data_IF_020052759595
#
_entry.id   IF_020052759595
#
_cell.length_a   1.000
_cell.length_b   1.000
_cell.length_c   1.000
_cell.angle_alpha   90.00
_cell.angle_beta   90.00
_cell.angle_gamma   90.00
#
_symmetry.space_group_name_H-M   'P 1'
#
loop_
_entity.id
_entity.type
_entity.pdbx_description
1 polymer ?
#
# COMPACT_ATOMS: atom_id res chain seq x y z
N UNK A 1 -17.28 7.13 -15.81
CA UNK A 1 -15.81 6.79 -16.34
C UNK A 1 -16.10 6.82 -18.35
N UNK A 2 -17.23 6.49 -19.00
CA UNK A 2 -17.36 6.95 -20.42
C UNK A 2 -16.66 8.32 -20.58
N UNK A 3 -17.54 9.17 -20.07
CA UNK A 3 -17.31 10.65 -20.21
C UNK A 3 -15.86 11.19 -20.11
N UNK A 4 -15.13 10.53 -19.00
CA UNK A 4 -13.47 10.56 -18.82
C UNK A 4 -12.86 10.19 -19.89
N UNK A 5 -13.15 8.85 -20.15
CA UNK A 5 -12.32 8.65 -21.48
C UNK A 5 -12.40 9.47 -22.76
N UNK A 6 -13.81 9.69 -23.11
CA UNK A 6 -13.97 10.60 -23.99
C UNK A 6 -12.74 11.84 -24.38
N UNK A 7 -12.28 12.43 -23.10
CA UNK A 7 -11.88 13.76 -23.13
C UNK A 7 -10.58 13.43 -22.60
N UNK A 8 -9.95 12.40 -22.35
CA UNK A 8 -8.28 12.23 -22.08
C UNK A 8 -7.72 12.34 -23.18
N UNK A 9 -7.21 13.14 -23.78
CA UNK A 9 -5.61 12.85 -24.45
C UNK A 9 -4.93 11.80 -23.89
N UNK A 10 -4.44 10.98 -25.65
CA UNK A 10 -3.66 9.82 -25.52
C UNK A 10 -2.32 9.77 -24.42
N UNK A 11 -2.12 10.14 -23.34
CA UNK A 11 -1.15 9.78 -22.41
C UNK A 11 -1.18 8.12 -21.85
N UNK A 12 -2.19 7.17 -22.45
CA UNK A 12 -2.52 6.31 -22.20
C UNK A 12 -1.38 5.57 -22.29
N UNK A 13 -0.69 4.40 -21.39
CA UNK A 13 0.44 3.18 -21.95
C UNK A 13 -0.90 2.21 -23.42
N UNK A 14 -0.16 2.05 -24.31
CA UNK A 14 -0.97 1.19 -24.70
C UNK A 14 -1.17 -0.40 -24.53
N UNK A 15 -2.20 -0.99 -24.68
CA UNK A 15 -3.03 -2.55 -24.14
C UNK A 15 -1.48 -3.59 -23.93
N UNK A 16 -0.59 -3.80 -25.22
CA UNK A 16 0.58 -4.01 -25.15
C UNK A 16 1.40 -3.93 -23.73
N UNK A 17 1.69 -2.70 -23.30
CA UNK A 17 2.72 -2.54 -22.63
C UNK A 17 1.76 -2.88 -21.05
N UNK A 18 1.05 -3.24 -20.64
CA UNK A 18 0.40 -3.38 -19.42
C UNK A 18 0.28 -4.73 -19.14
N UNK A 19 0.62 -4.77 -17.86
CA UNK A 19 1.31 -6.21 -17.31
C UNK A 19 0.22 -7.08 -16.53
N UNK A 20 -0.63 -7.92 -17.29
CA UNK A 20 -1.80 -8.27 -16.67
C UNK A 20 -2.05 -10.02 -15.75
N UNK A 21 -2.35 -10.13 -14.99
CA UNK A 21 -2.35 -11.36 -14.91
C UNK A 21 -3.45 -12.15 -15.26
N UNK A 22 -3.16 -13.55 -15.69
CA UNK A 22 -4.57 -14.37 -16.05
C UNK A 22 -4.93 -15.43 -15.23
N UNK A 23 -6.01 -16.05 -14.93
CA UNK A 23 -6.34 -17.05 -14.43
C UNK A 23 -6.22 -18.39 -15.57
N UNK A 24 -5.76 -19.72 -14.65
CA UNK A 24 -5.21 -20.94 -15.94
C UNK A 24 -6.05 -21.18 -16.67
N UNK A 25 -7.60 -20.77 -16.66
CA UNK A 25 -8.85 -21.58 -17.70
C UNK A 25 -9.08 -20.12 -18.44
N UNK A 26 -7.80 -18.91 -18.42
CA UNK A 26 -8.30 -18.16 -19.30
C UNK A 26 -9.55 -17.63 -19.35
N UNK A 27 -10.51 -17.71 -18.16
CA UNK A 27 -11.36 -16.46 -17.51
C UNK A 27 -11.64 -15.49 -16.90
N UNK A 28 -10.65 -14.55 -16.61
CA UNK A 28 -10.30 -13.61 -15.80
C UNK A 28 -8.66 -13.34 -16.00
N UNK A 29 -8.49 -11.98 -16.46
CA UNK A 29 -7.78 -11.65 -16.10
C UNK A 29 -7.29 -10.14 -15.19
N UNK A 30 -6.15 -10.11 -14.61
CA UNK A 30 -6.27 -8.95 -13.33
C UNK A 30 -5.08 -7.95 -13.64
N UNK A 31 -5.36 -7.19 -13.73
CA UNK A 31 -4.41 -5.48 -13.41
C UNK A 31 -3.90 -5.77 -12.11
N UNK A 32 -2.03 -5.75 -11.97
CA UNK A 32 -2.00 -6.00 -10.64
C UNK A 32 -1.07 -4.28 -10.73
N UNK A 33 -1.85 -3.24 -10.06
CA UNK A 33 -1.54 -2.23 -9.36
C UNK A 33 -0.84 -2.45 -7.94
N UNK A 34 0.20 -1.53 -7.14
CA UNK A 34 0.73 -2.11 -6.41
C UNK A 34 -0.06 -1.36 -5.16
N UNK A 35 -0.43 -1.32 -3.91
CA UNK A 35 -0.94 -1.05 -2.69
C UNK A 35 -2.48 -1.07 -2.88
N UNK A 36 -3.05 -1.96 -3.88
CA UNK A 36 -4.43 -2.35 -4.08
C UNK A 36 -5.03 -3.65 -3.42
N UNK A 37 -4.49 -3.87 -2.12
CA UNK A 37 -4.37 -5.82 -1.99
C UNK A 37 -3.59 -6.42 -3.04
N UNK A 38 -2.66 -5.79 -3.85
CA UNK A 38 -1.82 -6.78 -5.08
C UNK A 38 -1.20 -8.04 -4.27
N UNK A 39 -0.44 -8.03 -3.40
CA UNK A 39 -0.43 -9.37 -2.64
C UNK A 39 -0.99 -10.41 -2.51
N UNK A 40 -2.35 -10.19 -1.78
CA UNK A 40 -3.30 -10.59 -1.85
C UNK A 40 -4.09 -11.55 -3.04
N UNK A 41 -3.97 -10.89 -4.02
CA UNK A 41 -4.59 -11.19 -5.58
C UNK A 41 -3.51 -11.85 -5.47
N UNK A 42 -1.98 -11.91 -5.67
CA UNK A 42 -0.94 -12.52 -6.29
C UNK A 42 -1.33 -13.83 -5.62
N UNK A 43 -1.82 -13.84 -4.37
CA UNK A 43 -1.66 -15.66 -3.34
C UNK A 43 -2.74 -16.22 -4.65
N UNK A 44 -4.39 -15.68 -4.70
CA UNK A 44 -5.23 -16.20 -5.36
C UNK A 44 -5.00 -16.57 -6.61
N UNK A 45 -4.16 -15.36 -7.54
CA UNK A 45 -3.77 -16.28 -8.65
C UNK A 45 -2.50 -17.33 -8.34
N UNK A 46 -1.73 -17.27 -7.45
CA UNK A 46 -1.10 -18.56 -7.35
C UNK A 46 -1.40 -20.14 -7.30
N UNK A 47 -2.65 -19.31 -5.93
CA UNK A 47 -3.33 -20.85 -5.46
C UNK A 47 -4.21 -21.51 -6.78
N UNK A 48 -4.83 -20.40 -7.48
CA UNK A 48 -5.41 -20.81 -8.68
C UNK A 48 -5.03 -21.99 -10.05
N UNK A 49 -3.60 -20.72 -10.19
CA UNK A 49 -2.76 -21.77 -11.23
C UNK A 49 -1.70 -22.74 -10.91
N UNK A 50 -2.14 -23.26 -9.63
CA UNK A 50 -1.15 -24.35 -8.81
C UNK A 50 -1.99 -25.60 -8.50
N UNK A 51 -2.70 -26.68 -9.29
CA UNK A 51 -3.63 -27.40 -9.15
C UNK A 51 -3.60 -28.28 -7.42
N UNK A 52 -1.92 -28.30 -7.04
CA UNK A 52 -1.82 -28.81 -5.63
C UNK A 52 -2.84 -27.92 -4.71
N UNK A 53 -2.63 -26.83 -5.16
CA UNK A 53 -2.53 -25.40 -3.85
C UNK A 53 -4.75 -25.02 -4.03
N UNK A 54 -5.04 -25.65 -5.02
CA UNK A 54 -6.71 -25.20 -5.86
C UNK A 54 -8.05 -25.51 -4.51
N UNK A 55 -7.45 -26.80 -3.64
CA UNK A 55 -8.26 -26.44 -2.87
C UNK A 55 -7.92 -25.99 -1.63
N UNK A 56 -7.24 -25.01 -1.64
CA UNK A 56 -6.81 -24.57 -0.21
C UNK A 56 -7.20 -23.25 -0.14
N UNK A 57 -7.96 -22.67 1.09
CA UNK A 57 -9.57 -22.28 1.08
C UNK A 57 -8.92 -20.72 1.63
N UNK A 58 -7.50 -20.78 2.18
CA UNK A 58 -6.96 -19.28 3.02
C UNK A 58 -5.98 -18.84 2.07
N UNK A 59 -5.93 -17.45 1.14
CA UNK A 59 -5.14 -16.73 0.24
C UNK A 59 -3.99 -16.19 1.60
N UNK A 60 -4.47 -16.18 2.93
CA UNK A 60 -3.46 -15.56 3.65
C UNK A 60 -2.47 -16.66 4.36
N UNK A 61 -2.33 -17.70 4.18
CA UNK A 61 -1.65 -18.97 4.30
C UNK A 61 -0.41 -19.32 4.31
N UNK A 62 -0.09 -18.38 2.71
CA UNK A 62 1.13 -18.64 1.60
C UNK A 62 2.24 -17.33 2.20
N UNK A 63 3.47 -17.45 2.43
CA UNK A 63 4.30 -16.79 2.23
C UNK A 63 5.05 -16.51 1.27
N UNK A 64 5.13 -15.44 0.22
CA UNK A 64 5.55 -15.19 -0.48
C UNK A 64 7.27 -15.23 -1.09
N UNK A 65 7.24 -16.16 -1.79
CA UNK A 65 8.90 -15.89 -2.64
C UNK A 65 9.05 -16.41 -3.95
N UNK A 66 9.82 -16.18 -4.22
CA UNK A 66 10.40 -16.06 -6.20
C UNK A 66 9.93 -17.09 -6.71
N UNK A 67 9.79 -17.95 -6.25
CA UNK A 67 9.07 -18.91 -6.86
C UNK A 67 7.24 -19.17 -7.71
N UNK A 68 6.52 -18.31 -6.17
CA UNK A 68 5.04 -17.65 -6.73
C UNK A 68 4.88 -16.48 -8.08
N UNK A 69 6.50 -15.87 -8.49
CA UNK A 69 6.35 -15.12 -9.27
C UNK A 69 6.47 -15.62 -10.65
N UNK A 70 6.73 -16.74 -10.94
CA UNK A 70 6.87 -17.73 -12.18
C UNK A 70 5.71 -18.40 -12.76
N UNK A 71 5.12 -18.34 -11.65
CA UNK A 71 3.90 -18.98 -11.97
C UNK A 71 2.85 -17.79 -12.23
N UNK A 72 2.90 -16.38 -12.34
CA UNK A 72 1.84 -15.69 -12.92
C UNK A 72 2.31 -15.07 -14.20
N UNK A 73 1.06 -15.52 -15.33
CA UNK A 73 1.06 -15.74 -16.49
C UNK A 73 0.72 -14.21 -16.87
N UNK A 74 1.36 -13.72 -17.70
CA UNK A 74 1.11 -11.98 -18.40
C UNK A 74 0.94 -12.73 -19.86
N UNK A 75 -0.21 -11.50 -20.03
CA UNK A 75 -0.72 -11.19 -21.64
C UNK A 75 -0.73 -9.74 -22.30
N UNK A 76 -0.13 -9.96 -23.57
CA UNK A 76 -0.01 -8.61 -24.01
C UNK A 76 -1.05 -8.39 -25.32
N UNK A 77 -1.15 -9.65 -25.46
CA UNK A 77 -2.38 -9.80 -26.78
C UNK A 77 -4.11 -9.48 -27.14
N UNK A 78 -4.61 -8.31 -27.83
CA UNK A 78 -5.33 -7.70 -27.69
C UNK A 78 -6.52 -8.12 -28.02
N UNK A 79 -6.95 -9.53 -28.61
CA UNK A 79 -7.64 -10.20 -29.51
C UNK A 79 -8.04 -11.42 -27.73
N UNK A 80 -7.15 -12.10 -27.30
CA UNK A 80 -7.39 -12.73 -26.36
C UNK A 80 -8.13 -12.37 -24.71
N UNK A 81 -7.43 -10.81 -24.89
CA UNK A 81 -8.10 -9.90 -23.74
C UNK A 81 -9.52 -9.56 -23.67
N UNK A 82 -9.90 -9.50 -25.40
CA UNK A 82 -11.28 -8.91 -24.96
C UNK A 82 -12.55 -9.78 -24.31
N UNK A 83 -12.17 -11.21 -24.56
CA UNK A 83 -13.31 -12.17 -24.79
C UNK A 83 -13.15 -12.30 -23.01
N UNK A 84 -12.00 -11.94 -21.89
CA UNK A 84 -12.33 -12.33 -21.18
C UNK A 84 -12.61 -11.40 -19.97
N UNK A 85 -12.85 -11.52 -18.45
CA UNK A 85 -13.45 -11.04 -17.59
C UNK A 85 -12.30 -10.24 -17.02
N UNK A 86 -12.42 -8.83 -17.79
CA UNK A 86 -11.42 -8.19 -17.01
C UNK A 86 -11.30 -7.35 -15.80
N UNK A 87 -10.51 -7.56 -14.73
CA UNK A 87 -10.72 -7.10 -13.25
C UNK A 87 -9.27 -6.10 -12.91
N UNK A 88 -9.85 -5.21 -12.45
CA UNK A 88 -8.68 -4.24 -11.43
C UNK A 88 -9.35 -3.94 -10.50
N UNK A 89 -8.77 -3.23 -9.04
CA UNK A 89 -8.97 -2.52 -8.33
C UNK A 89 -8.24 -1.09 -8.09
N UNK A 90 -8.91 -0.47 -7.29
CA UNK A 90 -8.92 1.28 -6.96
C UNK A 90 -8.43 0.94 -5.64
N UNK A 91 -7.61 2.65 -5.48
CA UNK A 91 -7.66 3.65 -4.17
C UNK A 91 -7.38 4.67 -4.11
N UNK A 92 -8.24 5.68 -3.30
CA UNK A 92 -7.99 6.48 -2.91
C UNK A 92 -6.50 7.22 -3.33
N UNK A 93 -6.34 8.05 -4.18
CA UNK A 93 -4.82 8.34 -4.77
C UNK A 93 -4.00 8.23 -3.35
N UNK A 94 -4.31 9.39 -2.44
CA UNK A 94 -4.06 10.20 -1.34
C UNK A 94 -3.73 8.57 -0.24
N UNK A 95 -4.66 7.75 0.46
CA UNK A 95 -4.49 6.63 0.68
C UNK A 95 -3.62 5.86 -0.06
N UNK A 96 -3.31 5.46 -1.18
CA UNK A 96 -2.39 4.56 -1.82
C UNK A 96 -0.70 4.94 -1.79
N UNK A 97 -0.96 6.62 -1.87
CA UNK A 97 0.51 7.19 -1.52
C UNK A 97 1.13 6.83 -0.10
N UNK A 98 0.02 7.16 1.33
CA UNK A 98 0.14 6.77 2.27
C UNK A 98 0.75 5.59 2.57
N UNK A 99 -0.08 4.51 2.00
CA UNK A 99 0.05 3.32 2.04
C UNK A 99 1.10 2.47 1.35
N UNK A 100 2.10 3.10 0.52
CA UNK A 100 3.23 3.08 0.52
C UNK A 100 4.04 3.54 1.32
N UNK A 101 4.13 4.79 1.93
CA UNK A 101 5.43 5.37 2.34
C UNK A 101 5.12 4.71 3.39
N UNK A 102 4.16 3.78 4.55
CA UNK A 102 4.10 3.64 6.01
C UNK A 102 4.53 2.05 5.75
N UNK A 103 4.19 1.38 4.68
CA UNK A 103 4.84 -0.09 4.39
C UNK A 103 6.60 -0.51 3.76
N UNK A 104 7.29 0.92 3.20
CA UNK A 104 7.91 0.86 2.51
C UNK A 104 9.14 1.88 3.55
N UNK A 105 8.69 3.08 3.80
CA UNK A 105 9.68 3.77 4.53
C UNK A 105 9.57 4.48 5.95
N UNK A 106 8.15 4.48 6.33
CA UNK A 106 8.45 4.51 7.88
C UNK A 106 8.67 2.87 8.33
N UNK A 107 8.15 1.76 7.95
CA UNK A 107 8.67 0.51 8.71
C UNK A 107 10.03 0.06 8.36
N UNK A 108 10.69 -0.27 9.54
CA UNK A 108 12.32 -1.14 9.28
C UNK A 108 12.50 -1.79 7.94
N UNK A 109 12.76 -1.14 6.83
CA UNK A 109 12.88 -1.58 5.47
C UNK A 109 14.16 -1.43 4.92
N UNK A 110 14.77 -1.64 4.68
CA UNK A 110 16.55 -1.14 4.40
C UNK A 110 16.42 -0.87 3.06
N UNK A 111 15.41 -2.06 2.35
CA UNK A 111 15.38 -2.14 0.63
C UNK A 111 15.27 -0.80 0.12
N UNK A 112 14.07 -0.22 0.68
CA UNK A 112 13.25 1.23 0.07
C UNK A 112 13.84 1.85 0.70
N UNK A 113 14.26 2.12 2.05
CA UNK A 113 15.56 3.18 2.00
C UNK A 113 16.93 3.63 0.94
N UNK A 114 17.19 2.68 0.70
CA UNK A 114 18.03 2.50 -0.22
C UNK A 114 17.80 3.22 -1.73
N UNK A 115 16.74 2.34 -2.26
CA UNK A 115 16.16 2.70 -3.29
C UNK A 115 15.24 3.68 -3.82
N UNK A 116 14.74 4.02 -2.71
CA UNK A 116 13.68 5.58 -2.61
C UNK A 116 14.04 6.19 -1.47
N UNK A 117 14.32 6.26 -0.65
CA UNK A 117 15.17 6.80 0.67
C UNK A 117 15.55 8.10 0.35
N UNK A 118 17.25 7.29 0.13
CA UNK A 118 17.93 7.78 -0.25
C UNK A 118 17.97 9.09 -1.61
N UNK A 119 17.35 8.30 -2.59
CA UNK A 119 17.41 9.03 -4.15
C UNK A 119 16.20 10.03 -3.73
N UNK A 120 15.28 10.11 -2.97
CA UNK A 120 14.21 11.07 -2.81
C UNK A 120 15.13 12.21 -1.75
N UNK A 121 15.77 12.03 -0.81
CA UNK A 121 16.54 12.76 -0.06
C UNK A 121 17.53 13.62 -0.86
N UNK A 122 18.63 12.94 -1.62
CA UNK A 122 19.81 13.54 -2.69
C UNK A 122 18.92 14.24 -3.21
N UNK A 123 17.60 13.98 -4.19
CA UNK A 123 17.15 14.72 -5.37
C UNK A 123 16.49 16.09 -4.17
N UNK A 124 16.36 16.33 -3.07
CA UNK A 124 15.17 17.36 -2.72
C UNK A 124 15.28 18.43 -1.63
N UNK A 125 16.72 17.67 -0.82
CA UNK A 125 17.47 17.98 0.05
C UNK A 125 18.45 19.02 -0.56
N UNK A 126 18.43 20.40 0.06
CA UNK A 126 19.79 21.35 -0.01
C UNK A 126 21.16 20.62 0.66
N UNK A 127 20.99 20.73 1.56
CA UNK A 127 22.47 19.60 2.17
C UNK A 127 22.21 18.58 3.92
N UNK A 128 21.33 17.75 2.71
CA UNK A 128 21.79 16.29 3.70
C UNK A 128 22.78 15.78 3.95
N UNK A 129 22.52 15.37 5.10
CA UNK A 129 23.50 14.98 6.37
C UNK A 129 24.60 13.65 5.12
N UNK A 130 25.48 13.08 5.72
CA UNK A 130 26.44 12.35 5.31
C UNK A 130 25.22 11.03 5.95
N UNK A 131 24.82 10.89 6.98
CA UNK A 131 23.79 9.38 7.38
C UNK A 131 22.58 9.62 6.44
N UNK A 132 22.07 10.93 6.18
CA UNK A 132 20.82 10.70 5.49
C UNK A 132 20.98 10.00 3.89
N UNK A 133 22.09 10.76 3.60
CA UNK A 133 22.33 10.16 2.21
C UNK A 133 22.68 8.86 1.77
N UNK A 134 23.72 8.00 3.26
CA UNK A 134 23.93 7.15 3.41
C UNK A 134 22.89 5.85 3.77
N UNK A 135 22.00 6.14 4.18
CA UNK A 135 20.85 5.15 5.04
C UNK A 135 19.53 5.57 4.87
N UNK A 136 19.10 6.46 4.13
CA UNK A 136 18.03 7.30 3.85
C UNK A 136 16.29 6.79 4.65
N UNK A 137 16.31 6.80 5.92
CA UNK A 137 15.65 6.16 6.84
C UNK A 137 15.09 7.17 7.30
N UNK A 138 15.29 8.80 7.12
CA UNK A 138 15.36 9.49 7.74
C UNK A 138 13.99 10.62 6.90
N UNK A 139 13.84 9.76 5.95
CA UNK A 139 13.05 10.45 4.95
C UNK A 139 11.45 10.94 5.24
N UNK A 140 11.05 11.75 5.93
CA UNK A 140 9.48 12.63 6.29
C UNK A 140 8.82 11.62 4.99
N UNK A 141 6.94 12.59 5.37
CA UNK A 141 5.80 11.99 4.63
C UNK A 141 6.43 13.59 3.65
N UNK A 142 6.18 14.54 4.29
CA UNK A 142 6.08 15.82 3.72
C UNK A 142 7.26 15.48 2.29
N UNK A 143 8.79 15.37 2.56
CA UNK A 143 9.43 14.96 1.68
C UNK A 143 9.08 14.13 0.85
N UNK A 144 8.51 12.96 1.19
CA UNK A 144 8.21 11.49 0.54
C UNK A 144 7.01 12.36 -0.91
N UNK A 145 6.06 13.43 -0.29
CA UNK A 145 5.30 13.72 -1.29
C UNK A 145 5.89 14.59 -2.43
N UNK A 146 6.90 15.81 -1.90
CA UNK A 146 7.81 16.17 -2.64
C UNK A 146 8.69 15.63 -3.49
N UNK A 147 9.39 14.34 -3.25
CA UNK A 147 10.03 13.50 -4.09
C UNK A 147 9.09 13.30 -5.49
N UNK A 148 7.74 12.41 -4.85
CA UNK A 148 6.68 12.04 -6.45
C UNK A 148 6.28 13.09 -7.00
N UNK A 149 6.11 14.02 -6.69
CA UNK A 149 5.65 15.08 -7.52
C UNK A 149 7.09 15.84 -7.90
N UNK A 150 8.35 15.52 -7.97
CA UNK A 150 8.93 15.99 -8.66
C UNK A 150 9.63 14.72 -9.60
N UNK A 151 9.22 13.64 -9.62
CA UNK A 151 9.54 12.48 -10.18
C UNK A 151 8.53 12.74 -11.41
N UNK A 152 6.93 13.09 -11.25
CA UNK A 152 6.20 13.60 -12.32
C UNK A 152 6.32 14.59 -13.23
N UNK A 153 7.40 16.21 -12.32
CA UNK A 153 7.53 17.30 -13.35
C UNK A 153 8.83 16.61 -14.07
N UNK A 154 9.56 16.18 -13.42
CA UNK A 154 10.93 15.71 -14.16
C UNK A 154 10.78 14.60 -15.47
N UNK A 155 9.39 14.24 -15.79
CA UNK A 155 9.64 12.97 -17.04
C UNK A 155 10.18 11.84 -16.68
N UNK A 156 10.38 12.02 -15.28
CA UNK A 156 11.54 10.54 -15.28
C UNK A 156 10.46 9.54 -14.93
N UNK A 157 11.36 8.39 -15.26
CA UNK A 157 10.42 7.00 -14.93
C UNK A 157 9.63 6.57 -13.55
N UNK A 158 8.40 7.05 -13.48
CA UNK A 158 7.75 6.98 -11.96
C UNK A 158 7.40 5.63 -11.48
N UNK A 159 7.94 5.41 -10.65
CA UNK A 159 7.79 4.38 -9.57
C UNK A 159 6.30 3.56 -9.76
N UNK A 160 6.08 2.41 -10.07
CA UNK A 160 4.96 1.64 -10.86
C UNK A 160 4.12 1.92 -8.70
N UNK A 161 4.85 1.88 -7.63
CA UNK A 161 4.06 2.11 -6.57
C UNK A 161 3.37 3.59 -6.48
N UNK A 162 3.78 4.27 -7.02
CA UNK A 162 3.04 6.12 -6.54
C UNK A 162 2.73 6.31 -8.23
N UNK A 163 3.06 5.30 -9.28
CA UNK A 163 2.59 5.80 -10.76
C UNK A 163 0.82 5.79 -10.57
N UNK A 164 0.02 6.92 -11.50
CA UNK A 164 -1.36 6.96 -11.67
C UNK A 164 -1.81 5.44 -12.27
N UNK A 165 -2.96 5.15 -11.51
CA UNK A 165 -3.84 3.85 -11.50
C UNK A 165 -4.25 3.73 -13.07
N UNK A 166 -4.46 4.98 -13.64
CA UNK A 166 -4.93 5.18 -14.82
C UNK A 166 -4.03 4.51 -16.43
N UNK A 167 -2.62 5.55 -15.90
CA UNK A 167 -1.40 5.00 -16.47
C UNK A 167 -1.26 3.68 -16.38
N UNK A 168 -1.25 2.43 -15.61
CA UNK A 168 -0.47 1.31 -14.73
C UNK A 168 -1.85 0.06 -15.96
N UNK A 169 -3.00 0.74 -15.80
CA UNK A 169 -4.37 -0.26 -16.26
C UNK A 169 -4.74 0.17 -17.47
N UNK A 170 -4.98 1.45 -17.95
CA UNK A 170 -5.56 2.10 -19.26
C UNK A 170 -6.97 1.44 -19.26
N UNK A 171 -8.15 1.76 -18.15
CA UNK A 171 -9.06 1.22 -17.90
C UNK A 171 -10.17 2.04 -19.57
N UNK A 172 -9.74 3.19 -19.92
CA UNK A 172 -10.61 3.44 -21.22
C UNK A 172 -10.28 2.41 -22.50
N UNK A 173 -9.06 2.35 -22.64
CA UNK A 173 -8.81 1.15 -23.51
C UNK A 173 -9.42 -0.34 -23.25
N UNK A 174 -8.94 -0.83 -21.90
CA UNK A 174 -8.94 -1.89 -21.63
C UNK A 174 -10.24 -2.26 -21.12
N UNK A 175 -11.27 -1.42 -20.83
CA UNK A 175 -12.46 -1.78 -20.67
C UNK A 175 -13.12 -2.70 -19.51
N UNK A 176 -12.59 -2.42 -18.35
CA UNK A 176 -12.73 -3.72 -17.11
C UNK A 176 -13.83 -3.92 -16.98
N UNK A 177 -14.40 -5.01 -16.94
CA UNK A 177 -15.94 -6.12 -16.91
C UNK A 177 -15.97 -5.32 -15.28
N UNK A 178 -14.80 -5.39 -14.14
CA UNK A 178 -15.71 -5.08 -12.95
C UNK A 178 -14.16 -4.29 -12.19
N UNK A 179 -14.26 -3.22 -11.84
CA UNK A 179 -13.47 -2.06 -11.19
C UNK A 179 -13.81 -2.22 -9.46
N UNK A 180 -13.11 -2.82 -8.81
CA UNK A 180 -13.27 -2.85 -7.16
C UNK A 180 -12.18 -1.71 -6.55
N UNK A 181 -12.90 -0.88 -5.73
CA UNK A 181 -12.25 -0.50 -4.86
C UNK A 181 -11.54 -1.07 -3.06
N UNK A 182 -10.53 -0.44 -3.02
CA UNK A 182 -9.94 -0.92 -1.30
C UNK A 182 -10.57 -0.73 -0.30
N UNK A 183 -11.58 0.09 -0.62
CA UNK A 183 -12.45 0.79 0.37
C UNK A 183 -13.68 -0.07 0.33
N UNK A 184 -14.28 -0.73 -0.42
CA UNK A 184 -14.94 -1.78 -0.26
C UNK A 184 -14.51 -2.92 -0.70
N UNK A 185 -13.10 -3.44 0.00
CA UNK A 185 -12.44 -4.48 -0.88
C UNK A 185 -12.62 -5.40 -0.72
N UNK A 186 -13.51 -6.09 0.74
CA UNK A 186 -13.70 -7.32 1.28
C UNK A 186 -15.17 -7.61 0.17
N UNK A 187 -16.10 -6.77 -0.03
CA UNK A 187 -17.00 -7.16 -0.98
C UNK A 187 -16.79 -7.19 -2.45
N UNK A 188 -15.93 -6.39 -2.83
CA UNK A 188 -15.17 -6.57 -4.14
C UNK A 188 -14.75 -7.86 -4.15
N UNK A 189 -14.01 -8.33 -3.41
CA UNK A 189 -13.29 -9.43 -3.74
C UNK A 189 -13.66 -10.83 -3.94
N UNK A 190 -14.67 -10.73 -3.70
CA UNK A 190 -15.92 -11.61 -3.47
C UNK A 190 -16.42 -12.16 -4.34
N UNK A 191 -17.09 -11.33 -4.92
CA UNK A 191 -17.67 -11.27 -6.34
C UNK A 191 -16.02 -11.56 -7.94
N UNK A 192 -15.42 -11.28 -7.51
CA UNK A 192 -14.26 -12.23 -8.45
C UNK A 192 -13.80 -12.75 -8.01
N UNK A 193 -13.67 -13.73 -7.22
CA UNK A 193 -13.01 -15.09 -6.15
C UNK A 193 -14.47 -16.04 -7.03
N UNK A 194 -15.42 -15.33 -6.90
CA UNK A 194 -16.62 -16.26 -7.37
C UNK A 194 -16.30 -16.61 -8.79
N UNK A 195 -16.47 -15.65 -9.46
CA UNK A 195 -15.70 -15.46 -11.22
C UNK A 195 -14.75 -16.66 -11.64
N UNK A 196 -13.67 -16.55 -10.44
CA UNK A 196 -12.79 -17.73 -10.43
C UNK A 196 -13.52 -19.08 -10.20
N UNK A 197 -14.49 -19.29 -10.20
CA UNK A 197 -15.20 -20.70 -9.38
C UNK A 197 -14.41 -21.14 -8.27
N UNK A 198 -14.04 -20.14 -7.42
CA UNK A 198 -13.48 -20.82 -6.17
C UNK A 198 -14.19 -20.43 -4.60
N UNK A 199 -14.86 -21.58 -5.10
CA UNK A 199 -16.51 -21.43 -3.97
C UNK A 199 -15.74 -21.56 -2.36
N UNK A 200 -15.15 -22.43 -2.29
CA UNK A 200 -14.40 -22.81 -0.69
C UNK A 200 -13.86 -21.55 -0.59
N UNK A 201 -13.27 -21.23 -1.33
CA UNK A 201 -12.44 -19.92 -0.41
C UNK A 201 -13.34 -18.55 -0.78
N UNK A 202 -14.39 -18.84 -1.56
CA UNK A 202 -15.52 -17.56 -1.11
C UNK A 202 -16.04 -17.60 0.39
N UNK A 203 -16.68 -19.11 0.36
CA UNK A 203 -17.22 -18.95 1.96
C UNK A 203 -16.24 -18.96 2.56
N UNK A 204 -15.24 -19.36 2.93
CA UNK A 204 -13.78 -19.04 4.25
C UNK A 204 -13.66 -17.41 4.00
N UNK A 205 -13.68 -16.76 2.97
CA UNK A 205 -13.21 -15.25 2.83
C UNK A 205 -14.43 -14.58 3.10
N UNK A 206 -15.63 -14.79 3.17
CA UNK A 206 -16.82 -13.94 3.53
C UNK A 206 -17.75 -14.20 4.77
N UNK A 207 -16.93 -15.82 5.55
CA UNK A 207 -17.09 -15.07 7.26
C UNK A 207 -15.53 -14.94 7.85
N UNK A 208 -14.55 -15.32 7.04
CA UNK A 208 -13.23 -14.89 7.91
C UNK A 208 -12.34 -13.67 7.54
N UNK A 209 -12.60 -12.96 6.47
CA UNK A 209 -11.37 -12.01 5.25
C UNK A 209 -11.28 -11.31 5.81
N UNK A 210 -12.20 -10.24 6.86
CA UNK A 210 -11.50 -9.22 7.32
C UNK A 210 -10.72 -9.16 8.19
N UNK A 211 -11.21 -10.09 9.56
CA UNK A 211 -9.68 -10.19 11.01
C UNK A 211 -8.65 -10.99 10.07
N UNK A 212 -8.71 -11.74 9.13
CA UNK A 212 -7.24 -12.61 8.43
C UNK A 212 -6.75 -11.38 7.71
N UNK A 213 -7.18 -10.28 7.27
CA UNK A 213 -6.43 -9.18 6.74
C UNK A 213 -5.88 -8.64 7.67
N UNK A 214 -6.79 -8.17 8.57
CA UNK A 214 -5.40 -7.33 9.85
C UNK A 214 -4.71 -8.74 10.80
N UNK A 215 -4.99 -9.70 10.83
CA UNK A 215 -3.91 -10.42 11.78
C UNK A 215 -2.33 -10.64 11.26
N UNK A 216 -3.41 -10.75 9.73
CA UNK A 216 -2.27 -11.01 8.53
C UNK A 216 -1.39 -9.62 8.15
N UNK A 217 -1.74 -8.77 8.29
CA UNK A 217 -1.09 -6.91 8.56
C UNK A 217 -0.73 -6.57 10.41
N UNK A 218 -1.17 -7.06 10.94
CA UNK A 218 -0.13 -6.92 12.16
C UNK A 218 0.89 -8.14 12.36
N UNK A 219 0.99 -9.40 11.61
CA UNK A 219 1.79 -10.46 12.16
C UNK A 219 3.36 -9.69 10.56
N UNK A 220 2.92 -9.66 9.56
CA UNK A 220 3.93 -8.49 8.78
C UNK A 220 4.81 -7.51 9.21
N UNK A 221 3.44 -6.47 10.00
CA UNK A 221 4.37 -5.77 10.61
C UNK A 221 5.48 -5.81 11.65
N UNK A 222 5.10 -7.28 12.75
CA UNK A 222 5.91 -7.67 13.67
C UNK A 222 6.61 -8.09 13.31
N UNK A 223 6.97 -9.12 12.17
CA UNK A 223 8.18 -9.42 11.66
C UNK A 223 9.17 -8.44 10.78
N UNK A 224 8.38 -7.34 10.23
CA UNK A 224 9.52 -6.70 9.80
C UNK A 224 10.92 -6.33 10.85
N UNK A 225 11.15 -5.65 11.74
CA UNK A 225 11.76 -5.18 12.52
C UNK A 225 13.14 -6.15 12.51
N UNK A 226 12.36 -7.34 13.05
CA UNK A 226 13.63 -8.77 13.03
C UNK A 226 14.07 -9.02 11.48
N UNK A 227 13.32 -9.22 10.64
CA UNK A 227 13.83 -10.07 9.28
C UNK A 227 14.89 -8.72 8.92
N UNK A 228 14.79 -7.43 9.01
CA UNK A 228 15.66 -6.67 8.51
C UNK A 228 16.80 -6.10 9.57
N UNK A 229 17.07 -6.58 10.62
CA UNK A 229 17.70 -6.05 11.99
C UNK A 229 19.46 -6.12 11.31
N UNK A 230 19.77 -7.56 10.82
CA UNK A 230 20.98 -6.65 10.50
C UNK A 230 21.51 -6.10 9.54
N UNK A 231 20.30 -5.20 8.66
CA UNK A 231 21.19 -3.86 7.39
C UNK A 231 20.54 -2.86 8.36
N UNK A 232 19.34 -2.86 9.36
CA UNK A 232 19.15 -1.36 9.68
C UNK A 232 19.80 -0.87 11.37
N UNK A 233 20.22 -1.51 11.74
CA UNK A 233 21.44 -1.36 13.02
C UNK A 233 22.38 -0.32 12.57
N UNK A 234 22.73 -0.11 11.06
CA UNK A 234 24.06 0.73 10.83
C UNK A 234 22.99 1.56 10.58
N UNK A 235 21.76 1.86 10.59
CA UNK A 235 21.44 3.47 10.40
C UNK A 235 19.99 3.77 11.46
N UNK A 236 19.32 3.00 12.17
CA UNK A 236 18.87 3.42 13.36
C UNK A 236 18.80 2.61 14.41
N UNK A 237 18.71 2.41 15.94
CA UNK A 237 18.63 1.40 16.52
C UNK A 237 17.57 0.33 16.49
N UNK A 238 17.40 -0.40 17.27
CA UNK A 238 16.21 -1.46 17.45
C UNK A 238 14.77 -0.96 18.13
N UNK A 239 15.34 -0.27 19.15
CA UNK A 239 14.71 0.52 19.79
C UNK A 239 13.72 1.35 18.54
N UNK A 240 14.53 1.92 17.85
CA UNK A 240 13.67 2.81 16.91
C UNK A 240 12.64 2.03 15.78
N UNK A 241 13.47 1.10 15.72
CA UNK A 241 12.65 -0.01 14.56
C UNK A 241 11.82 -0.46 15.14
N UNK A 242 11.44 -1.14 16.28
CA UNK A 242 10.11 -1.25 17.25
C UNK A 242 9.07 0.06 17.18
N UNK A 243 9.72 1.03 17.72
CA UNK A 243 8.75 2.33 17.65
C UNK A 243 7.75 2.76 16.15
N UNK A 244 8.63 2.72 15.12
CA UNK A 244 8.56 2.73 13.96
C UNK A 244 7.38 1.50 13.56
N UNK A 245 7.46 0.29 13.64
CA UNK A 245 6.90 -0.74 13.69
C UNK A 245 4.94 -0.36 14.14
N UNK A 246 5.45 -0.04 15.62
CA UNK A 246 4.41 0.04 16.48
C UNK A 246 3.67 1.27 15.82
N UNK A 247 4.27 2.71 15.33
CA UNK A 247 3.65 3.59 14.73
C UNK A 247 2.67 3.31 13.42
N UNK A 248 3.69 1.77 12.89
CA UNK A 248 2.80 1.52 11.45
C UNK A 248 1.66 0.43 11.97
N UNK A 249 1.45 0.04 13.11
CA UNK A 249 -0.04 -0.67 13.46
C UNK A 249 -0.95 0.25 14.08
N UNK A 250 -0.54 1.63 14.49
CA UNK A 250 -1.59 2.52 14.93
C UNK A 250 -2.10 2.81 13.52
N UNK A 251 -1.30 3.65 12.52
CA UNK A 251 -1.49 4.64 11.53
C UNK A 251 -2.46 3.04 10.52
N UNK A 252 -2.12 2.20 10.27
CA UNK A 252 -2.80 0.86 9.77
C UNK A 252 -4.06 0.48 10.07
N UNK A 253 -4.74 1.24 11.38
CA UNK A 253 -5.81 1.13 12.43
C UNK A 253 -5.61 -0.66 12.97
N UNK A 254 -4.64 -1.22 13.07
CA UNK A 254 -4.46 -2.66 14.12
C UNK A 254 -4.56 -2.34 15.33
N UNK A 255 -3.88 -1.20 15.57
CA UNK A 255 -3.94 -1.07 17.19
C UNK A 255 -4.62 0.31 17.32
N UNK A 256 -4.90 0.71 18.79
CA UNK A 256 -5.72 2.24 18.57
C UNK A 256 -4.33 2.74 19.20
N UNK A 257 -4.60 4.12 19.50
CA UNK A 257 -3.70 5.00 20.05
C UNK A 257 -2.78 5.32 21.03
N UNK A 258 -2.83 3.84 21.52
CA UNK A 258 -1.77 3.06 22.78
C UNK A 258 0.01 3.59 22.91
N UNK A 259 0.40 4.02 23.68
CA UNK A 259 1.80 4.47 23.92
C UNK A 259 2.76 2.75 23.60
N UNK A 260 3.57 2.78 22.31
CA UNK A 260 4.66 2.16 22.71
C UNK A 260 5.20 1.90 24.01
N UNK A 261 5.01 0.85 24.99
CA UNK A 261 5.28 0.38 25.87
C UNK A 261 6.70 0.74 25.79
N UNK A 262 7.26 1.74 27.06
CA UNK A 262 9.31 1.66 27.10
C UNK A 262 9.47 0.42 27.86
N UNK A 263 10.19 -0.34 26.87
CA UNK A 263 10.37 -1.63 27.27
C UNK A 263 11.69 -1.10 28.22
N UNK A 264 11.83 -0.83 29.51
CA UNK A 264 12.93 -0.58 30.37
C UNK A 264 14.01 -1.55 30.12
N UNK A 265 14.79 -1.15 29.63
CA UNK A 265 16.88 -1.85 29.61
C UNK A 265 16.49 -2.57 27.85
N UNK A 266 16.73 -1.52 27.06
CA UNK A 266 17.58 -1.87 25.77
C UNK A 266 16.79 -2.62 25.23
N UNK A 267 15.96 -1.86 23.74
CA UNK A 267 15.15 -2.96 22.49
C UNK A 267 16.25 -3.92 21.87
N UNK A 268 17.34 -3.90 22.24
CA UNK A 268 18.13 -5.12 22.11
C UNK A 268 17.25 -6.17 22.15
N UNK A 269 16.98 -6.45 23.53
CA UNK A 269 16.88 -7.75 24.04
C UNK A 269 15.28 -8.69 23.50
N UNK A 270 14.54 -7.69 22.73
CA UNK A 270 13.02 -7.69 22.08
C UNK A 270 12.82 -8.53 21.65
N UNK A 271 12.52 -10.02 21.81
CA UNK A 271 11.94 -11.08 21.16
C UNK A 271 10.61 -10.54 19.83
N UNK A 272 11.10 -11.29 18.82
CA UNK A 272 9.39 -11.45 17.49
C UNK A 272 8.58 -11.77 19.02
N UNK A 273 8.18 -12.63 19.54
CA UNK A 273 6.95 -13.17 20.29
C UNK A 273 6.76 -12.57 21.02
N UNK A 274 7.56 -11.61 22.17
CA UNK A 274 7.03 -10.76 22.85
C UNK A 274 6.79 -9.38 22.01
N UNK A 275 7.14 -8.98 21.04
CA UNK A 275 6.87 -7.69 20.53
C UNK A 275 5.46 -8.35 20.15
N UNK A 276 4.91 -9.42 19.83
CA UNK A 276 4.10 -9.99 18.48
C UNK A 276 2.82 -9.81 19.81
N UNK A 277 3.12 -10.25 21.42
CA UNK A 277 2.65 -10.49 22.20
C UNK A 277 2.09 -9.08 22.59
N UNK A 278 2.59 -8.21 22.49
CA UNK A 278 2.39 -6.33 22.90
C UNK A 278 1.20 -6.48 21.80
N UNK A 279 1.72 -6.47 20.68
CA UNK A 279 0.77 -5.89 20.08
C UNK A 279 -0.55 -6.50 19.66
N UNK A 280 -0.62 -8.08 20.02
CA UNK A 280 -1.94 -8.52 20.50
C UNK A 280 -2.73 -7.72 21.63
N UNK A 281 -2.08 -8.05 22.87
CA UNK A 281 -2.54 -7.55 23.99
C UNK A 281 -3.01 -5.40 23.97
N UNK A 282 -1.64 -4.97 23.12
CA UNK A 282 -2.85 -3.41 22.44
C UNK A 282 -3.55 -3.50 21.73
N UNK A 283 -3.78 -4.47 20.71
CA UNK A 283 -5.19 -4.58 19.89
C UNK A 283 -6.27 -5.15 20.55
N UNK A 284 -6.18 -5.82 21.73
CA UNK A 284 -7.02 -6.32 22.84
C UNK A 284 -7.71 -5.27 23.41
N UNK A 285 -6.91 -4.14 23.94
CA UNK A 285 -6.88 -2.93 24.36
C UNK A 285 -7.71 -2.17 23.87
N UNK A 286 -8.08 -2.09 22.26
CA UNK A 286 -8.97 -0.94 21.58
C UNK A 286 -10.14 -1.43 21.06
N UNK A 287 -11.01 -0.77 21.18
CA UNK A 287 -12.09 -1.29 20.13
C UNK A 287 -11.96 -1.10 18.54
N UNK A 288 -12.96 -1.60 17.76
CA UNK A 288 -12.67 -1.49 16.15
C UNK A 288 -12.94 0.29 15.96
N UNK A 289 -13.65 0.86 16.67
CA UNK A 289 -14.56 2.06 16.01
C UNK A 289 -12.96 3.52 16.76
N UNK A 290 -12.45 2.92 17.59
CA UNK A 290 -10.97 3.51 18.46
C UNK A 290 -9.97 3.45 17.07
N UNK A 291 -10.44 2.15 16.73
CA UNK A 291 -9.08 1.87 15.82
C UNK A 291 -8.88 2.41 14.18
N UNK A 292 -10.23 2.80 13.84
CA UNK A 292 -10.84 3.81 12.41
C UNK A 292 -10.62 4.81 12.71
N UNK A 293 -10.78 5.48 14.03
CA UNK A 293 -10.64 6.77 14.30
C UNK A 293 -8.68 7.09 14.56
N UNK A 294 -8.42 6.28 14.89
CA UNK A 294 -6.80 6.68 15.25
C UNK A 294 -6.00 6.55 14.32
N UNK A 295 -6.76 5.28 12.85
CA UNK A 295 -6.30 5.41 11.69
C UNK A 295 -6.73 7.06 10.69
N UNK A 296 -7.78 7.21 10.90
CA UNK A 296 -8.22 8.62 10.04
C UNK A 296 -7.05 9.95 11.17
N UNK A 297 -7.16 9.77 12.35
CA UNK A 297 -6.53 11.19 12.53
C UNK A 297 -4.77 10.75 12.34
N UNK A 298 -4.41 9.88 11.93
CA UNK A 298 -3.23 9.34 11.48
C UNK A 298 -2.92 10.18 10.22
N UNK A 299 -4.11 9.35 9.49
CA UNK A 299 -4.15 9.77 8.03
C UNK A 299 -3.94 11.40 7.73
N UNK A 300 -5.12 12.49 9.03
CA UNK A 300 -4.76 14.02 8.46
C UNK A 300 -3.66 14.27 9.01
N UNK A 301 -3.26 13.81 10.05
CA UNK A 301 -1.73 14.42 10.76
C UNK A 301 -0.69 14.52 10.09
N UNK A 302 -0.56 13.09 9.24
CA UNK A 302 0.58 12.57 8.16
C UNK A 302 0.45 14.12 6.51
N UNK A 303 -0.65 14.12 6.51
CA UNK A 303 -1.31 15.11 5.43
C UNK A 303 -1.25 16.42 5.73
N UNK A 304 -1.05 16.76 6.95
CA UNK A 304 -0.98 18.20 7.59
C UNK A 304 0.45 18.73 7.76
N UNK A 305 1.48 18.38 7.52
CA UNK A 305 3.22 18.23 7.32
C UNK A 305 3.45 18.65 5.77
N UNK A 306 2.14 18.47 4.92
CA UNK A 306 2.49 18.78 3.06
C UNK A 306 2.22 19.92 3.07
N UNK A 307 2.84 20.81 2.40
CA UNK A 307 2.05 21.84 2.02
C UNK A 307 0.94 22.20 1.01
N UNK A 308 0.29 22.71 1.08
CA UNK A 308 -0.89 22.89 0.66
C UNK A 308 -1.09 22.92 -1.02
N UNK A 309 0.18 23.81 -1.46
CA UNK A 309 0.58 23.99 -2.78
C UNK A 309 1.28 22.51 -3.42
N UNK A 310 1.93 22.05 -2.43
CA UNK A 310 2.36 20.57 -3.40
C UNK A 310 0.78 19.95 -3.12
N UNK A 311 0.12 19.64 -2.32
CA UNK A 311 -1.25 18.66 -2.63
C UNK A 311 -2.09 19.25 -3.52
N UNK A 312 -2.06 20.60 -4.04
CA UNK A 312 -2.79 20.89 -5.17
C UNK A 312 -2.11 20.65 -6.62
N UNK A 313 -0.56 20.44 -6.39
CA UNK A 313 0.00 19.76 -7.44
C UNK A 313 -0.35 18.51 -7.55
N UNK A 314 0.04 17.44 -6.47
CA UNK A 314 -0.70 16.81 -6.42
C UNK A 314 -2.09 15.90 -7.49
N UNK A 315 -3.01 16.83 -6.13
CA UNK A 315 -4.49 17.09 -6.91
C UNK A 315 -4.53 16.59 -8.74
N UNK A 316 -3.99 17.67 -9.45
CA UNK A 316 -3.47 17.88 -10.67
C UNK A 316 -2.83 16.55 -10.86
N UNK A 317 -1.83 15.85 -10.49
CA UNK A 317 -1.18 14.68 -11.24
C UNK A 317 -2.06 13.38 -11.09
N UNK A 318 -2.95 13.12 -10.11
CA UNK A 318 -3.54 12.34 -9.94
C UNK A 318 -5.26 12.60 -10.61
N UNK A 319 -5.45 13.54 -11.16
CA UNK A 319 -6.61 13.93 -11.48
C UNK A 319 -7.49 13.08 -12.05
N UNK A 320 -6.84 12.68 -13.29
CA UNK A 320 -7.56 11.80 -13.78
C UNK A 320 -7.83 10.27 -12.82
N UNK A 321 -7.06 10.13 -12.08
CA UNK A 321 -7.73 8.47 -11.21
C UNK A 321 -9.11 9.57 -10.20
N UNK A 322 -8.51 10.74 -10.08
CA UNK A 322 -9.70 10.92 -9.31
C UNK A 322 -11.45 11.09 -10.30
N UNK A 323 -10.85 11.63 -11.30
CA UNK A 323 -12.30 11.31 -12.14
C UNK A 323 -12.87 10.04 -12.55
N UNK A 324 -11.89 9.35 -12.96
CA UNK A 324 -12.63 7.90 -13.33
C UNK A 324 -12.73 7.51 -12.73
N UNK A 325 -12.40 7.06 -11.49
CA UNK A 325 -12.72 6.15 -10.15
C UNK A 325 -13.71 6.75 -8.71
N UNK A 326 -13.78 8.14 -9.26
CA UNK A 326 -15.20 8.89 -8.37
C UNK A 326 -14.20 9.19 -7.16
N UNK A 327 -13.23 9.50 -6.78
CA UNK A 327 -12.75 9.81 -5.45
C UNK A 327 -12.58 11.28 -5.43
N UNK A 328 -13.04 11.85 -4.27
CA UNK A 328 -12.66 13.32 -3.57
C UNK A 328 -11.03 13.50 -4.11
N UNK A 329 -11.55 14.85 -4.90
CA UNK A 329 -9.99 15.07 -5.26
C UNK A 329 -9.25 16.46 -4.44
N UNK A 330 -10.38 16.76 -3.48
CA UNK A 330 -10.41 17.61 -2.09
C UNK A 330 -11.25 17.19 -0.99
N UNK A 331 -10.70 16.48 -0.33
CA UNK A 331 -11.33 15.13 1.07
C UNK A 331 -11.01 16.68 2.04
N UNK A 332 -11.98 16.77 2.78
CA UNK A 332 -12.26 17.84 3.79
C UNK A 332 -10.99 17.31 4.93
N UNK A 333 -10.71 16.02 5.07
CA UNK A 333 -9.55 15.45 6.00
C UNK A 333 -8.32 15.75 5.76
N UNK A 334 -7.54 16.19 4.17
CA UNK A 334 -6.45 16.75 3.77
C UNK A 334 -6.78 18.62 3.68
N UNK A 335 -7.49 18.69 2.88
CA UNK A 335 -7.44 20.17 2.72
C UNK A 335 -8.32 21.36 3.76
N UNK A 336 -9.33 20.63 4.97
CA UNK A 336 -9.73 21.57 5.78
C UNK A 336 -8.66 21.87 6.75
N UNK A 337 -7.70 22.65 7.22
CA UNK A 337 -6.69 22.74 8.12
C UNK A 337 -7.77 24.15 9.55
N UNK A 338 -8.39 23.68 10.27
CA UNK A 338 -8.82 24.06 11.53
C UNK A 338 -7.79 25.02 11.72
N UNK A 339 -7.58 26.34 12.17
CA UNK A 339 -6.35 27.42 12.81
C UNK A 339 -5.84 27.11 13.95
N UNK A 340 -5.97 26.34 14.98
CA UNK A 340 -5.72 26.15 16.25
C UNK A 340 -5.39 24.27 16.88
N UNK A 341 -4.22 24.01 16.28
CA UNK A 341 -3.85 22.95 17.30
C UNK A 341 -2.02 23.28 16.70
N UNK A 342 -1.47 23.94 18.16
CA UNK A 342 0.09 24.17 18.45
C UNK A 342 1.04 22.64 18.09
N UNK A 343 1.84 22.64 17.46
CA UNK A 343 2.42 21.07 17.38
C UNK A 343 3.43 21.56 18.46
N UNK A 344 3.65 20.95 19.50
CA UNK A 344 4.75 20.05 20.26
C UNK A 344 5.30 19.83 19.38
N UNK A 345 6.70 20.16 19.49
CA UNK A 345 8.01 19.76 18.89
C UNK A 345 8.05 18.04 18.70
N UNK A 346 8.25 17.48 16.81
CA UNK A 346 8.25 16.45 16.98
C UNK A 346 9.77 15.73 17.28
N UNK A 347 10.76 16.59 18.31
CA UNK A 347 12.00 16.07 18.69
C UNK A 347 12.20 15.18 19.69
N UNK A 348 10.89 15.14 20.27
CA UNK A 348 12.00 13.45 21.33
C UNK A 348 11.01 12.00 20.83
N UNK A 349 11.37 11.55 20.06
CA UNK A 349 11.08 10.24 19.64
C UNK A 349 11.93 9.42 19.53
#
# INVERSE_FOLDING_TARGET
MLQVCTNMTLLSRRISEVTLRKSSDNSVIFCPIFKIGSSFWRRVFYMENTPQLRNTINPYAFPFDANSYAKVYYIHHPTIVQAMTKVMFTRDPYARLLSFYVDKLLSPNTVYWKIVGRVAISSIREKPSAHSLQCGCDLTFAEFIKYVIKTFENKQAVDPHFQTMHVLCNPCEMKYTMIGKMESFTTDSLEVVSKLSLNSTWEFLKKNGNSLAEQYALLETVKQPFLFQHNYIKCISVDEALRRSWKTLQIRGIIGKIRFPVIMGTGANTTQEEFKSLALAARAKSTPDERIQAKLEAFQELYRTVPLSHLEKLRKIYKEDFQLFEYDDMPSAIFHRSEHVTFSNLSDA
#
